data_IF_330442026220
#
_entry.id   IF_330442026220
#
_cell.length_a   1.000
_cell.length_b   1.000
_cell.length_c   1.000
_cell.angle_alpha   90.00
_cell.angle_beta   90.00
_cell.angle_gamma   90.00
#
_symmetry.space_group_name_H-M   'P 1'
#
loop_
_entity.id
_entity.type
_entity.pdbx_description
1 polymer ?
#
# COMPACT_ATOMS: atom_id res chain seq x y z
N UNK A 1 40.09 -35.59 -11.83
CA UNK A 1 39.11 -34.54 -10.45
C UNK A 1 39.01 -32.68 -10.80
N UNK A 2 40.21 -32.25 -11.05
CA UNK A 2 39.88 -30.98 -10.88
C UNK A 2 38.79 -30.39 -11.88
N UNK A 3 38.72 -30.91 -13.15
CA UNK A 3 37.20 -30.51 -14.38
C UNK A 3 36.91 -31.07 -14.04
N UNK A 4 35.92 -32.01 -12.77
CA UNK A 4 34.79 -32.00 -12.79
C UNK A 4 34.15 -31.06 -11.33
N UNK A 5 35.31 -30.37 -10.69
CA UNK A 5 34.89 -29.44 -9.79
C UNK A 5 34.76 -28.34 -10.72
N UNK A 6 35.03 -27.73 -11.49
CA UNK A 6 35.09 -26.53 -12.30
C UNK A 6 33.40 -26.63 -12.73
N UNK A 7 33.21 -27.43 -13.26
CA UNK A 7 32.17 -27.60 -14.00
C UNK A 7 31.11 -27.42 -12.90
N UNK A 8 30.69 -28.18 -11.76
CA UNK A 8 30.03 -27.88 -10.98
C UNK A 8 29.95 -26.51 -10.01
N UNK A 9 30.87 -25.83 -10.28
CA UNK A 9 30.67 -24.65 -9.61
C UNK A 9 30.49 -24.37 -10.77
N UNK A 10 30.94 -24.03 -11.96
CA UNK A 10 29.95 -23.43 -13.35
C UNK A 10 28.46 -23.49 -13.03
N UNK A 11 27.64 -24.75 -12.86
CA UNK A 11 26.24 -24.75 -12.74
C UNK A 11 26.06 -24.28 -11.11
N UNK A 12 26.68 -24.19 -10.28
CA UNK A 12 26.04 -23.43 -9.51
C UNK A 12 25.44 -21.78 -9.73
N UNK A 13 26.76 -21.09 -10.45
CA UNK A 13 26.84 -19.51 -10.95
C UNK A 13 25.78 -19.23 -11.95
N UNK A 14 25.11 -20.16 -12.63
CA UNK A 14 24.34 -20.27 -13.99
C UNK A 14 22.55 -20.03 -12.29
N UNK A 15 23.00 -21.26 -11.88
CA UNK A 15 21.31 -20.34 -10.72
C UNK A 15 21.18 -19.78 -10.05
N UNK A 16 22.41 -19.25 -9.42
CA UNK A 16 22.50 -18.10 -8.81
C UNK A 16 21.89 -16.82 -9.40
N UNK A 17 22.58 -16.53 -10.90
CA UNK A 17 22.18 -15.06 -11.60
C UNK A 17 20.79 -15.80 -12.02
N UNK A 18 20.29 -16.95 -12.35
CA UNK A 18 18.84 -16.58 -12.98
C UNK A 18 18.02 -16.27 -11.78
N UNK A 19 18.11 -16.90 -10.34
CA UNK A 19 17.50 -16.83 -9.35
C UNK A 19 17.23 -15.08 -8.88
N UNK A 20 18.10 -14.48 -9.19
CA UNK A 20 19.06 -13.10 -8.98
C UNK A 20 18.30 -12.22 -10.10
N UNK A 21 17.97 -12.42 -11.10
CA UNK A 21 17.01 -11.43 -12.47
C UNK A 21 15.54 -11.88 -12.31
N UNK A 22 15.30 -12.81 -11.61
CA UNK A 22 13.69 -13.36 -11.03
C UNK A 22 13.44 -12.73 -10.36
N UNK A 23 13.82 -12.90 -9.11
CA UNK A 23 14.21 -11.95 -7.97
C UNK A 23 14.05 -10.06 -8.12
N UNK A 24 14.76 -9.58 -9.23
CA UNK A 24 14.84 -8.28 -9.70
C UNK A 24 13.44 -7.75 -10.63
N UNK A 25 13.18 -9.13 -11.47
CA UNK A 25 11.74 -8.66 -12.30
C UNK A 25 10.70 -8.77 -11.19
N UNK A 26 10.46 -9.69 -10.59
CA UNK A 26 9.51 -9.48 -9.31
C UNK A 26 9.49 -8.91 -8.46
N UNK A 27 10.17 -8.03 -8.13
CA UNK A 27 10.66 -6.49 -7.26
C UNK A 27 10.09 -5.50 -7.93
N UNK A 28 10.67 -5.67 -9.67
CA UNK A 28 9.88 -4.67 -10.70
C UNK A 28 8.45 -4.34 -10.71
N UNK A 29 8.36 -5.67 -10.90
CA UNK A 29 6.21 -5.91 -11.17
C UNK A 29 5.92 -5.56 -9.93
N UNK A 30 6.05 -5.39 -8.60
CA UNK A 30 5.69 -5.79 -7.63
C UNK A 30 5.82 -3.83 -7.53
N UNK A 31 6.87 -2.97 -7.51
CA UNK A 31 6.92 -1.87 -7.94
C UNK A 31 5.61 -0.89 -8.56
N UNK A 32 5.77 -1.75 -9.67
CA UNK A 32 5.15 -1.50 -10.65
C UNK A 32 3.45 -1.35 -10.46
N UNK A 33 2.96 -2.63 -9.58
CA UNK A 33 2.08 -2.93 -8.82
C UNK A 33 1.64 -1.24 -7.83
N UNK A 34 2.31 -1.01 -6.82
CA UNK A 34 2.40 -0.14 -5.97
C UNK A 34 2.25 1.51 -6.88
N UNK A 35 2.72 1.61 -7.88
CA UNK A 35 2.52 2.39 -8.45
C UNK A 35 1.39 2.71 -8.92
N UNK A 36 0.57 1.59 -10.04
CA UNK A 36 -0.78 2.03 -10.63
C UNK A 36 -1.42 1.91 -10.04
N UNK A 37 -1.60 1.23 -8.45
CA UNK A 37 -2.43 1.37 -7.29
C UNK A 37 -2.94 2.94 -6.61
N UNK A 38 -2.12 3.47 -7.51
CA UNK A 38 -2.08 5.33 -6.88
C UNK A 38 -1.21 5.14 -5.23
N UNK A 39 -0.45 4.33 -4.84
CA UNK A 39 -0.51 4.07 -3.03
C UNK A 39 0.43 5.00 -2.75
N UNK A 40 1.44 5.94 -3.42
CA UNK A 40 1.43 7.29 -2.70
C UNK A 40 1.06 8.50 -2.88
N UNK A 41 0.13 8.78 -3.75
CA UNK A 41 -1.18 9.41 -3.42
C UNK A 41 -2.34 9.03 -2.53
N UNK A 42 -2.61 8.18 -2.33
CA UNK A 42 -3.36 7.62 -1.69
C UNK A 42 -3.22 7.69 0.41
N UNK A 43 -1.62 7.24 0.71
CA UNK A 43 -0.81 7.73 1.73
C UNK A 43 -0.67 9.18 2.09
N UNK A 44 -0.57 10.05 1.17
CA UNK A 44 -0.30 11.64 0.98
C UNK A 44 -1.81 12.21 1.50
N UNK A 45 -2.76 11.47 0.86
CA UNK A 45 -4.01 11.93 1.11
C UNK A 45 -4.75 11.85 2.47
N UNK A 46 -4.49 10.29 2.94
CA UNK A 46 -5.12 9.65 3.73
C UNK A 46 -4.34 10.80 5.23
N UNK A 47 -2.80 11.09 4.79
CA UNK A 47 -2.27 11.83 5.96
C UNK A 47 -2.33 13.18 6.01
N UNK A 48 -2.70 13.76 4.83
CA UNK A 48 -2.90 15.38 5.08
C UNK A 48 -4.45 15.21 5.37
N UNK A 49 -5.46 14.39 5.54
CA UNK A 49 -6.95 14.32 6.23
C UNK A 49 -6.76 14.14 7.25
N UNK A 50 -5.83 13.11 8.02
CA UNK A 50 -5.75 12.71 9.13
C UNK A 50 -4.93 14.14 10.34
N UNK A 51 -4.41 14.63 9.71
CA UNK A 51 -3.31 15.71 10.28
C UNK A 51 -4.06 16.94 10.39
N UNK A 52 -5.00 17.21 9.48
CA UNK A 52 -6.22 18.33 9.32
C UNK A 52 -7.05 17.75 10.53
N UNK A 53 -7.80 16.72 10.81
CA UNK A 53 -8.82 16.12 11.47
C UNK A 53 -7.90 16.53 13.20
N UNK A 54 -6.59 15.93 13.45
CA UNK A 54 -5.57 16.23 14.78
C UNK A 54 -5.75 17.83 14.88
N UNK A 55 -5.57 18.98 14.34
CA UNK A 55 -5.13 19.97 14.63
C UNK A 55 -6.74 20.74 14.90
N UNK A 56 -7.64 20.45 13.87
CA UNK A 56 -9.10 20.69 14.32
C UNK A 56 -9.55 20.51 15.37
N UNK A 57 -8.95 19.21 15.73
CA UNK A 57 -9.90 18.65 17.41
C UNK A 57 -8.73 19.08 18.69
N UNK A 58 -7.11 19.89 18.46
CA UNK A 58 -6.61 20.89 19.28
C UNK A 58 -5.52 20.00 19.85
N UNK A 59 -5.65 19.05 19.15
CA UNK A 59 -4.42 17.88 19.54
C UNK A 59 -3.11 18.41 19.27
N UNK A 60 -2.51 19.68 18.34
CA UNK A 60 -1.54 20.16 18.01
C UNK A 60 -1.63 21.48 17.05
N UNK A 61 -1.22 22.28 17.01
CA UNK A 61 -0.93 23.22 15.88
C UNK A 61 0.20 23.28 15.13
N UNK A 62 0.37 23.37 14.06
CA UNK A 62 1.05 23.44 12.71
C UNK A 62 1.05 24.87 12.02
N UNK A 63 2.69 25.71 12.07
CA UNK A 63 2.28 26.68 11.00
C UNK A 63 2.35 26.23 9.69
N UNK A 64 2.65 25.17 8.81
CA UNK A 64 2.84 24.60 7.44
C UNK A 64 2.50 23.29 7.82
N UNK A 65 1.44 22.92 8.18
CA UNK A 65 0.59 21.31 7.77
C UNK A 65 1.16 20.74 6.95
N UNK A 66 0.84 21.81 5.62
CA UNK A 66 1.84 20.75 4.37
C UNK A 66 2.68 20.33 4.09
N UNK A 67 3.97 21.03 4.45
CA UNK A 67 5.33 21.06 4.64
C UNK A 67 5.58 19.72 5.83
N UNK A 68 4.64 19.81 6.95
CA UNK A 68 4.81 18.87 8.01
C UNK A 68 4.36 17.37 7.00
N UNK A 69 3.32 16.88 6.78
CA UNK A 69 3.02 16.26 5.60
C UNK A 69 4.13 15.79 4.28
N UNK A 70 4.75 16.94 3.89
CA UNK A 70 5.60 16.24 3.18
C UNK A 70 6.94 15.68 3.92
N UNK A 71 7.41 16.10 4.92
CA UNK A 71 8.48 15.75 5.69
C UNK A 71 8.04 13.96 6.02
N UNK A 72 6.81 13.75 6.74
CA UNK A 72 6.36 12.58 7.12
C UNK A 72 6.63 11.67 6.12
N UNK A 73 5.80 12.04 4.48
CA UNK A 73 5.58 11.11 3.61
C UNK A 73 7.25 10.86 2.77
N UNK A 74 8.15 11.76 2.98
CA UNK A 74 9.19 11.38 2.53
C UNK A 74 10.17 10.69 3.44
N UNK A 75 9.74 9.93 4.53
CA UNK A 75 10.39 9.32 5.68
C UNK A 75 9.76 8.16 5.59
N UNK A 76 8.17 8.14 5.63
CA UNK A 76 7.58 7.01 5.76
C UNK A 76 6.79 6.43 4.57
N UNK A 77 6.86 6.73 3.14
CA UNK A 77 6.68 5.66 1.63
C UNK A 77 7.81 4.87 1.66
N UNK A 78 8.83 5.51 1.72
CA UNK A 78 10.14 3.77 1.35
C UNK A 78 10.17 3.02 2.20
N UNK A 79 9.57 2.64 3.68
CA UNK A 79 9.87 2.10 4.50
C UNK A 79 8.10 1.08 4.25
N UNK A 80 7.09 1.71 3.72
CA UNK A 80 5.77 1.25 3.60
C UNK A 80 6.12 0.64 1.85
N UNK A 81 6.67 0.83 1.27
CA UNK A 81 7.02 0.48 -0.19
C UNK A 81 7.81 -0.66 0.05
N UNK A 82 9.14 -0.69 0.88
CA UNK A 82 9.54 -1.98 1.31
C UNK A 82 8.83 -2.67 1.73
N UNK A 83 8.06 -2.93 3.21
CA UNK A 83 7.21 -3.91 3.57
C UNK A 83 6.29 -4.11 2.80
N UNK A 84 5.53 -3.57 1.56
CA UNK A 84 4.35 -3.93 0.49
C UNK A 84 5.58 -4.74 0.03
N UNK A 85 6.65 -4.75 -0.39
CA UNK A 85 6.90 -5.54 -1.57
C UNK A 85 7.50 -7.09 -0.99
N UNK A 86 7.59 -7.21 0.20
CA UNK A 86 7.82 -8.37 1.03
C UNK A 86 6.28 -8.75 1.10
N UNK A 87 5.23 -8.23 1.93
CA UNK A 87 3.69 -8.73 1.96
C UNK A 87 3.36 -8.97 0.18
N UNK A 88 4.34 -8.61 -0.83
CA UNK A 88 3.58 -9.15 -2.46
C UNK A 88 4.29 -10.45 -2.58
N UNK A 89 5.29 -10.57 -2.18
CA UNK A 89 5.93 -11.65 -2.23
C UNK A 89 6.07 -12.82 -1.26
N UNK A 90 4.76 -12.68 -0.49
CA UNK A 90 4.68 -13.46 0.82
C UNK A 90 3.09 -14.14 0.16
N UNK A 91 2.47 -13.20 -0.21
CA UNK A 91 0.80 -13.79 -0.74
C UNK A 91 1.00 -13.86 -2.25
N UNK A 92 1.99 -13.60 -3.64
CA UNK A 92 1.69 -13.59 -5.11
C UNK A 92 2.87 -14.22 -5.46
N UNK A 93 2.44 -14.96 -6.91
CA UNK A 93 3.67 -15.13 -7.24
C UNK A 93 3.69 -14.36 -8.79
N UNK A 94 5.22 -14.12 -9.51
CA UNK A 94 5.45 -13.44 -10.25
C UNK A 94 4.26 -13.25 -11.22
N UNK A 95 3.37 -14.50 -11.88
CA UNK A 95 2.56 -14.46 -12.92
C UNK A 95 1.13 -13.44 -12.58
N UNK A 96 0.75 -14.10 -11.16
CA UNK A 96 -0.31 -13.16 -10.52
C UNK A 96 -0.11 -11.65 -10.61
N UNK A 97 1.19 -10.71 -9.92
CA UNK A 97 1.33 -10.02 -10.22
C UNK A 97 1.19 -9.16 -11.65
N UNK A 98 1.91 -9.72 -12.50
CA UNK A 98 1.82 -9.30 -14.36
C UNK A 98 0.27 -9.28 -14.26
N UNK A 99 -0.62 -10.46 -13.79
CA UNK A 99 -1.74 -9.88 -14.29
C UNK A 99 -2.89 -8.88 -13.74
N UNK A 100 -1.98 -8.87 -12.11
CA UNK A 100 -2.48 -7.32 -11.48
C UNK A 100 -2.47 -6.43 -12.29
N UNK A 101 -0.95 -6.04 -12.42
CA UNK A 101 -0.53 -5.05 -13.29
C UNK A 101 -1.25 -4.69 -14.56
N UNK A 102 -1.73 -6.28 -15.16
CA UNK A 102 -2.45 -6.04 -16.85
C UNK A 102 -3.67 -5.36 -16.08
N UNK A 103 -4.55 -5.47 -15.53
CA UNK A 103 -5.98 -5.31 -14.54
C UNK A 103 -5.97 -4.04 -14.26
N UNK A 104 -4.83 -3.53 -13.40
CA UNK A 104 -4.71 -1.69 -12.74
C UNK A 104 -4.46 -0.94 -14.28
N UNK A 105 -3.38 -1.44 -15.29
CA UNK A 105 -2.81 -0.34 -16.48
C UNK A 105 -4.60 -0.78 -17.45
N UNK A 106 -5.29 -1.73 -17.47
CA UNK A 106 -6.46 -1.24 -17.78
C UNK A 106 -7.70 -0.11 -18.05
N UNK A 107 -8.24 0.13 -19.18
CA UNK A 107 -9.25 1.25 -18.86
C UNK A 107 -10.20 0.80 -17.62
N UNK A 108 -10.74 0.01 -17.03
CA UNK A 108 -11.61 -0.73 -16.26
C UNK A 108 -10.67 -0.36 -14.72
N UNK A 109 -9.64 -1.07 -14.81
CA UNK A 109 -8.80 -0.96 -13.67
C UNK A 109 -8.57 0.28 -13.27
N UNK A 110 -7.96 0.97 -13.70
CA UNK A 110 -7.87 2.43 -13.39
C UNK A 110 -9.21 3.37 -13.24
N UNK A 111 -10.14 2.99 -13.62
CA UNK A 111 -11.42 3.53 -13.17
C UNK A 111 -11.66 3.32 -11.85
N UNK A 112 -11.47 1.87 -11.34
CA UNK A 112 -11.66 1.05 -10.33
C UNK A 112 -11.05 1.79 -9.35
N UNK A 113 -9.73 1.95 -9.56
CA UNK A 113 -8.41 2.67 -8.94
C UNK A 113 -8.47 3.79 -8.52
N UNK A 114 -9.65 4.75 -8.90
CA UNK A 114 -9.57 5.89 -8.95
C UNK A 114 -10.89 6.22 -7.99
N UNK A 115 -11.72 5.28 -8.13
CA UNK A 115 -12.92 5.24 -7.34
C UNK A 115 -12.46 4.96 -5.49
N UNK A 116 -11.80 4.14 -5.61
CA UNK A 116 -11.48 3.42 -3.98
C UNK A 116 -11.35 4.93 -2.95
N UNK A 117 -10.56 6.07 -2.98
CA UNK A 117 -10.96 7.06 -2.25
C UNK A 117 -12.03 7.57 -2.34
N UNK A 118 -12.38 7.78 -3.47
CA UNK A 118 -13.90 8.02 -3.08
C UNK A 118 -15.30 7.56 -2.67
N UNK A 119 -14.82 6.02 -2.48
CA UNK A 119 -15.88 5.17 -2.06
C UNK A 119 -15.30 5.05 -0.62
N UNK A 120 -14.37 5.28 -0.38
CA UNK A 120 -13.55 5.21 1.46
C UNK A 120 -14.39 6.84 2.04
N UNK A 121 -14.25 7.97 1.62
CA UNK A 121 -14.91 9.05 1.96
C UNK A 121 -16.21 8.72 1.91
N UNK A 122 -17.40 8.05 1.20
CA UNK A 122 -18.64 8.07 1.10
C UNK A 122 -18.39 7.54 2.59
N UNK A 123 -17.87 5.89 2.37
CA UNK A 123 -18.16 4.96 3.52
C UNK A 123 -18.08 5.67 5.32
N UNK A 124 -17.36 6.49 5.35
CA UNK A 124 -16.71 7.73 6.11
C UNK A 124 -18.09 8.67 6.65
N UNK A 125 -18.61 8.96 5.45
CA UNK A 125 -19.78 9.98 5.72
C UNK A 125 -21.00 9.66 6.41
N UNK A 126 -21.27 8.37 5.76
CA UNK A 126 -22.89 7.27 6.03
C UNK A 126 -22.04 7.40 7.46
N UNK A 127 -21.10 6.65 8.17
CA UNK A 127 -20.49 6.57 9.85
C UNK A 127 -20.61 7.96 11.05
N UNK A 128 -20.47 8.71 9.95
CA UNK A 128 -21.29 10.28 10.43
C UNK A 128 -22.37 10.98 10.19
N UNK A 129 -23.29 10.56 9.72
CA UNK A 129 -24.51 10.31 9.19
C UNK A 129 -25.39 10.56 10.92
N UNK A 130 -26.30 11.61 11.18
CA UNK A 130 -26.48 11.46 13.18
C UNK A 130 -27.09 10.77 12.91
N UNK A 131 -28.32 9.86 12.20
CA UNK A 131 -28.72 8.69 12.60
C UNK A 131 -28.58 7.36 12.70
N UNK A 132 -26.94 7.67 11.64
CA UNK A 132 -26.25 6.36 11.90
C UNK A 132 -25.26 6.26 13.61
N UNK A 133 -24.92 7.39 13.45
CA UNK A 133 -24.51 7.36 15.20
C UNK A 133 -25.03 7.24 16.76
N UNK A 134 -26.29 8.08 16.23
CA UNK A 134 -27.42 7.62 17.10
C UNK A 134 -27.39 5.59 16.98
N UNK A 135 -27.76 5.39 16.00
CA UNK A 135 -27.70 3.79 15.79
C UNK A 135 -26.71 3.08 16.60
N UNK A 136 -25.99 3.33 16.51
CA UNK A 136 -24.55 2.95 16.83
C UNK A 136 -24.95 3.17 17.96
N UNK A 137 -25.04 4.31 18.89
CA UNK A 137 -24.71 4.63 20.29
C UNK A 137 -25.75 3.47 20.81
N UNK A 138 -26.84 3.42 20.28
CA UNK A 138 -27.84 2.07 20.39
C UNK A 138 -27.78 0.83 21.00
N UNK A 139 -26.62 0.52 20.00
CA UNK A 139 -26.23 -0.83 19.95
C UNK A 139 -24.71 -1.03 20.91
N UNK A 140 -23.83 -0.10 20.87
CA UNK A 140 -22.69 -0.14 21.64
C UNK A 140 -23.46 0.03 23.55
N UNK A 141 -24.46 0.78 23.46
CA UNK A 141 -25.16 0.55 25.26
C UNK A 141 -25.74 -0.68 25.33
N UNK A 142 -26.31 -1.71 24.31
CA UNK A 142 -26.78 -3.25 24.96
C UNK A 142 -25.71 -4.00 24.71
N UNK A 143 -24.62 -3.70 24.56
CA UNK A 143 -23.17 -4.55 25.37
C UNK A 143 -22.38 -4.39 26.13
N UNK A 144 -22.18 -2.71 26.59
CA UNK A 144 -21.38 -2.44 27.19
C UNK A 144 -21.91 -3.04 28.92
N UNK A 145 -21.08 -3.89 29.41
CA UNK A 145 -21.30 -4.29 30.84
C UNK A 145 -21.17 -2.88 31.59
N UNK A 146 -22.16 -2.67 32.37
CA UNK A 146 -22.06 -1.83 33.68
C UNK A 146 -21.20 -2.26 35.03
#
# INVERSE_FOLDING_TARGET
MKKILVSMMMLMAMTAAHAQVANDEFTKEINRTIELSNTAKNFRETMTQQMHTLVDQGHFQADNLDAMVKEIEAYALPLLEKKLIDIYREHFTLEEIKQINAYLSSPVGRKATSLVPKLAAEGMKVMQNPEAQQKIQEILLRYVKK
#
